data_IF_674119685958
#
_entry.id   IF_674119685958
#
_cell.length_a   1.000
_cell.length_b   1.000
_cell.length_c   1.000
_cell.angle_alpha   90.00
_cell.angle_beta   90.00
_cell.angle_gamma   90.00
#
_symmetry.space_group_name_H-M   'P 1'
#
loop_
_entity.id
_entity.type
_entity.pdbx_description
1 polymer ?
#
# COMPACT_ATOMS: atom_id res chain seq x y z
N UNK A 1 -2.47 -24.91 -25.91
CA UNK A 1 -3.27 -25.30 -25.06
C UNK A 1 -3.27 -23.65 -23.82
N UNK A 2 -3.54 -23.00 -24.35
CA UNK A 2 -3.16 -21.34 -23.60
C UNK A 2 -4.79 -21.51 -22.50
N UNK A 3 -3.94 -21.47 -21.33
CA UNK A 3 -4.46 -21.65 -19.96
C UNK A 3 -5.04 -20.02 -19.84
N UNK A 4 -6.70 -19.68 -20.08
CA UNK A 4 -6.89 -18.68 -19.60
C UNK A 4 -7.22 -18.65 -18.44
N UNK A 5 -6.12 -18.00 -17.55
CA UNK A 5 -6.66 -17.30 -15.94
C UNK A 5 -7.95 -16.58 -16.05
N UNK A 6 -8.89 -17.72 -15.20
CA UNK A 6 -9.83 -17.07 -14.88
C UNK A 6 -9.44 -16.03 -13.63
N UNK A 7 -9.69 -14.79 -14.05
CA UNK A 7 -9.56 -13.81 -13.26
C UNK A 7 -10.58 -13.37 -11.94
N UNK A 8 -10.63 -13.76 -10.53
CA UNK A 8 -11.43 -14.27 -10.29
C UNK A 8 -11.70 -12.92 -9.08
N UNK A 9 -12.29 -11.89 -9.66
CA UNK A 9 -12.74 -10.74 -9.02
C UNK A 9 -13.80 -11.09 -7.53
N UNK A 10 -12.90 -10.24 -6.75
CA UNK A 10 -14.10 -10.45 -5.55
C UNK A 10 -14.86 -9.10 -5.48
N UNK A 11 -15.94 -9.30 -4.47
CA UNK A 11 -16.38 -8.06 -4.78
C UNK A 11 -16.99 -7.69 -2.89
N UNK A 12 -17.20 -6.82 -2.53
CA UNK A 12 -17.68 -6.59 -1.39
C UNK A 12 -18.61 -5.31 -1.45
N UNK A 13 -20.09 -5.95 -1.25
CA UNK A 13 -20.96 -4.82 -0.88
C UNK A 13 -21.42 -4.62 0.46
N UNK A 14 -21.26 -3.48 1.02
CA UNK A 14 -21.16 -3.01 2.46
C UNK A 14 -22.15 -3.92 3.02
N UNK A 15 -21.65 -5.13 3.51
CA UNK A 15 -22.54 -6.04 4.79
C UNK A 15 -21.28 -6.24 5.55
N UNK A 16 -21.46 -5.58 6.49
CA UNK A 16 -20.41 -5.54 7.70
C UNK A 16 -20.50 -7.13 8.28
N UNK A 17 -20.58 -7.92 8.73
CA UNK A 17 -20.21 -8.85 9.89
C UNK A 17 -19.76 -10.24 9.30
N UNK A 18 -18.44 -10.56 9.58
CA UNK A 18 -17.61 -11.86 9.47
C UNK A 18 -16.73 -11.72 8.38
N UNK A 19 -15.92 -10.54 8.26
CA UNK A 19 -14.65 -10.52 7.30
C UNK A 19 -13.89 -10.69 8.52
N UNK A 20 -13.67 -9.83 9.58
CA UNK A 20 -12.75 -9.87 9.99
C UNK A 20 -12.60 -10.88 11.48
N UNK A 21 -13.83 -11.77 11.74
CA UNK A 21 -13.14 -12.68 12.57
C UNK A 21 -12.56 -14.13 11.49
N UNK A 22 -13.15 -14.33 10.29
CA UNK A 22 -12.51 -15.30 9.53
C UNK A 22 -11.15 -15.22 9.19
N UNK A 23 -10.44 -13.99 9.16
CA UNK A 23 -8.89 -13.87 9.02
C UNK A 23 -8.07 -13.80 10.34
N UNK A 24 -8.86 -13.78 11.42
CA UNK A 24 -8.08 -13.55 12.30
C UNK A 24 -7.69 -15.20 12.92
N UNK A 25 -7.95 -16.38 12.34
CA UNK A 25 -8.14 -17.63 12.54
C UNK A 25 -7.18 -18.56 11.59
N UNK A 26 -6.43 -18.30 10.68
CA UNK A 26 -5.84 -19.01 9.34
C UNK A 26 -4.79 -17.89 8.95
N UNK A 27 -3.78 -18.13 9.64
CA UNK A 27 -2.11 -17.70 9.56
C UNK A 27 -1.79 -18.19 7.94
N UNK A 28 -2.47 -18.91 7.24
CA UNK A 28 -2.59 -19.71 5.84
C UNK A 28 -3.48 -18.56 5.12
N UNK A 29 -2.94 -17.61 4.05
CA UNK A 29 -3.71 -16.81 3.08
C UNK A 29 -3.77 -17.57 2.40
N UNK A 30 -4.82 -18.80 2.33
CA UNK A 30 -5.47 -18.98 0.90
C UNK A 30 -5.97 -18.32 0.04
N UNK A 31 -5.34 -18.69 -1.77
CA UNK A 31 -5.86 -17.66 -2.61
C UNK A 31 -7.31 -18.91 -3.08
N UNK A 32 -8.79 -18.75 -1.68
CA UNK A 32 -9.53 -19.29 -1.84
C UNK A 32 -10.29 -18.09 -2.41
N UNK A 33 -10.61 -18.12 -3.41
CA UNK A 33 -11.66 -17.36 -4.17
C UNK A 33 -12.98 -17.37 -3.61
N UNK A 34 -13.70 -18.81 -3.23
CA UNK A 34 -14.43 -19.58 -2.88
C UNK A 34 -15.45 -18.46 -1.71
N UNK A 35 -14.57 -17.61 -0.82
CA UNK A 35 -15.57 -17.30 0.31
C UNK A 35 -16.32 -15.94 -0.01
N UNK A 36 -16.27 -15.65 -1.41
CA UNK A 36 -16.97 -14.57 -1.98
C UNK A 36 -18.27 -14.83 -3.02
N UNK A 37 -19.32 -15.00 -1.94
CA UNK A 37 -20.76 -15.49 -2.85
C UNK A 37 -21.31 -13.78 -2.89
N UNK A 38 -20.82 -12.83 -2.97
CA UNK A 38 -21.32 -11.58 -3.24
C UNK A 38 -21.50 -10.96 -4.64
N UNK A 39 -22.85 -10.36 -4.82
CA UNK A 39 -22.87 -9.68 -6.32
C UNK A 39 -22.21 -8.91 -6.47
N UNK A 40 -21.09 -9.42 -8.04
CA UNK A 40 -20.77 -8.40 -8.92
C UNK A 40 -20.87 -7.01 -8.81
N UNK A 41 -19.90 -5.74 -8.24
CA UNK A 41 -20.20 -4.46 -8.21
C UNK A 41 -20.86 -4.05 -9.27
N UNK A 42 -21.79 -3.21 -9.40
CA UNK A 42 -22.50 -2.46 -10.49
C UNK A 42 -22.84 -0.93 -9.90
N UNK A 43 -21.94 0.13 -10.58
CA UNK A 43 -22.18 1.14 -10.11
C UNK A 43 -20.65 1.78 -9.85
N UNK A 44 -20.53 2.33 -8.26
CA UNK A 44 -19.52 2.75 -7.34
C UNK A 44 -19.52 1.85 -6.31
N UNK A 45 -18.02 1.81 -6.33
CA UNK A 45 -18.13 0.43 -5.17
C UNK A 45 -16.35 0.10 -4.94
N UNK A 46 -16.34 -0.90 -4.35
CA UNK A 46 -14.77 -1.12 -3.88
C UNK A 46 -14.43 -2.86 -4.31
N UNK A 47 -13.45 -2.98 -4.87
CA UNK A 47 -12.89 -4.45 -5.40
C UNK A 47 -11.66 -4.79 -4.47
N UNK A 48 -11.86 -5.62 -3.67
CA UNK A 48 -10.61 -6.35 -3.06
C UNK A 48 -9.94 -7.06 -3.89
N UNK A 49 -8.34 -7.39 -4.21
CA UNK A 49 -7.99 -8.43 -4.49
C UNK A 49 -6.37 -9.02 -4.60
N UNK A 50 -5.95 -9.58 -3.94
CA UNK A 50 -4.75 -9.89 -3.85
C UNK A 50 -4.04 -9.96 -5.33
N UNK A 51 -4.33 -10.43 -6.16
CA UNK A 51 -3.51 -9.54 -7.71
C UNK A 51 -3.65 -8.14 -7.98
N UNK A 52 -5.08 -7.68 -7.95
CA UNK A 52 -4.93 -6.09 -8.33
C UNK A 52 -4.69 -4.88 -7.37
N UNK A 53 -4.96 -5.43 -5.95
CA UNK A 53 -4.67 -4.39 -5.05
C UNK A 53 -6.34 -4.04 -4.72
N UNK A 54 -6.69 -2.83 -3.55
CA UNK A 54 -8.09 -2.32 -3.74
C UNK A 54 -7.95 -1.22 -4.78
N UNK A 55 -9.49 -1.72 -4.98
CA UNK A 55 -9.78 -0.51 -5.94
C UNK A 55 -11.36 -0.13 -5.82
N UNK A 56 -10.85 1.50 -6.24
CA UNK A 56 -12.51 2.07 -5.98
C UNK A 56 -12.92 3.08 -6.85
N UNK A 57 -13.99 2.56 -7.53
CA UNK A 57 -14.30 3.61 -8.52
C UNK A 57 -15.83 2.78 -9.46
N UNK A 58 -15.86 3.31 -10.31
CA UNK A 58 -17.01 2.42 -10.69
C UNK A 58 -16.71 1.37 -11.41
N UNK A 59 -17.87 0.50 -11.24
CA UNK A 59 -17.84 -1.16 -11.97
C UNK A 59 -19.10 -1.37 -13.07
N UNK A 60 -18.78 -1.95 -13.84
CA UNK A 60 -19.87 -3.08 -14.64
C UNK A 60 -19.56 -4.12 -15.07
N UNK A 61 -20.59 -4.65 -14.85
CA UNK A 61 -20.44 -6.45 -14.34
C UNK A 61 -19.37 -6.64 -13.88
N UNK A 62 -18.92 -6.23 -12.24
CA UNK A 62 -17.85 -6.44 -11.82
C UNK A 62 -15.95 -5.64 -12.47
N UNK A 63 -16.32 -5.12 -13.38
CA UNK A 63 -14.93 -4.40 -13.75
C UNK A 63 -14.88 -3.39 -13.67
N UNK A 64 -13.70 -2.86 -12.78
CA UNK A 64 -13.68 -1.50 -12.24
C UNK A 64 -13.29 -0.74 -14.03
N UNK A 65 -14.07 0.53 -14.31
CA UNK A 65 -14.50 1.07 -15.69
C UNK A 65 -14.15 2.74 -15.12
N UNK A 66 -13.63 3.57 -16.48
CA UNK A 66 -13.07 4.84 -15.79
C UNK A 66 -12.15 5.40 -14.73
N UNK A 67 -12.21 6.49 -14.50
CA UNK A 67 -11.46 7.07 -12.89
C UNK A 67 -12.00 6.38 -11.98
N UNK A 68 -11.04 5.22 -11.64
CA UNK A 68 -10.37 4.80 -10.25
C UNK A 68 -9.38 5.04 -9.63
N UNK A 69 -9.50 5.31 -8.02
CA UNK A 69 -8.69 4.91 -7.28
C UNK A 69 -8.04 3.55 -6.84
N UNK A 70 -6.36 3.39 -6.82
CA UNK A 70 -6.15 1.94 -6.28
C UNK A 70 -5.31 2.05 -6.00
N UNK A 71 -4.99 1.29 -4.36
CA UNK A 71 -4.22 0.37 -4.23
C UNK A 71 -3.32 -0.84 -4.55
N UNK A 72 -2.34 -0.23 -5.01
CA UNK A 72 -1.83 -1.57 -6.27
C UNK A 72 -0.89 -2.59 -4.83
N UNK A 73 -0.18 -4.23 -4.96
CA UNK A 73 0.09 -5.12 -4.74
C UNK A 73 1.42 -4.85 -4.24
N UNK A 74 2.28 -3.55 -5.02
CA UNK A 74 3.44 -3.09 -4.73
C UNK A 74 3.83 -2.01 -3.75
N UNK A 75 2.51 -1.72 -3.18
CA UNK A 75 2.30 -0.21 -2.62
C UNK A 75 2.42 0.78 -3.12
N UNK A 76 2.22 0.69 -4.46
CA UNK A 76 1.85 2.60 -5.16
C UNK A 76 0.58 2.30 -4.94
N UNK A 77 0.09 3.81 -5.10
CA UNK A 77 -1.17 4.07 -5.44
C UNK A 77 -1.11 4.79 -6.43
N UNK A 78 -2.36 4.34 -7.26
CA UNK A 78 -2.65 4.88 -8.57
C UNK A 78 -4.20 5.33 -8.84
N UNK A 79 -4.28 6.28 -9.44
CA UNK A 79 -5.59 7.13 -9.44
C UNK A 79 -5.58 7.68 -11.07
N UNK A 80 -6.62 7.85 -11.85
CA UNK A 80 -6.84 7.62 -13.33
C UNK A 80 -7.61 6.28 -14.21
N UNK A 81 -7.62 6.25 -15.25
CA UNK A 81 -8.46 5.41 -15.89
C UNK A 81 -8.55 3.75 -16.02
N UNK A 82 -9.34 3.51 -15.98
CA UNK A 82 -9.65 1.69 -16.00
C UNK A 82 -10.47 1.13 -17.09
N UNK A 83 -10.16 0.48 -18.21
CA UNK A 83 -10.79 0.13 -19.38
C UNK A 83 -10.77 -1.22 -19.12
N UNK A 84 -12.10 -2.50 -19.28
CA UNK A 84 -11.91 -3.59 -19.37
C UNK A 84 -11.10 -4.22 -17.89
N UNK A 85 -11.15 -3.48 -16.80
CA UNK A 85 -10.17 -3.59 -15.98
C UNK A 85 -8.83 -3.56 -15.65
N UNK A 86 -7.77 -3.19 -17.01
CA UNK A 86 -7.41 -2.80 -17.14
C UNK A 86 -6.48 -1.28 -16.95
N UNK A 87 -5.50 -1.02 -16.05
CA UNK A 87 -4.98 0.62 -16.01
C UNK A 87 -4.39 1.08 -17.43
N UNK A 88 -5.27 2.16 -18.04
CA UNK A 88 -5.22 2.68 -19.52
C UNK A 88 -5.42 3.99 -19.44
N UNK A 89 -5.38 4.91 -20.11
CA UNK A 89 -5.27 5.78 -20.33
C UNK A 89 -4.78 6.70 -19.80
N UNK A 90 -4.95 8.02 -19.28
CA UNK A 90 -3.90 8.78 -18.64
C UNK A 90 -4.57 8.70 -16.91
N UNK A 91 -3.61 9.14 -15.95
CA UNK A 91 -3.39 8.46 -14.60
C UNK A 91 -2.08 9.03 -14.12
N UNK A 92 -2.26 9.02 -12.52
CA UNK A 92 -0.84 9.48 -11.72
C UNK A 92 -0.69 8.14 -10.95
N UNK A 93 0.51 7.62 -10.78
CA UNK A 93 1.19 7.02 -9.77
C UNK A 93 1.84 7.90 -8.52
N UNK A 94 1.65 6.92 -7.46
CA UNK A 94 1.89 7.75 -6.00
C UNK A 94 3.26 6.63 -5.53
N UNK A 95 4.18 6.88 -5.34
CA UNK A 95 5.17 5.83 -4.60
C UNK A 95 5.29 6.68 -3.50
N UNK A 96 4.68 6.38 -2.18
CA UNK A 96 5.17 7.22 -1.00
C UNK A 96 6.41 6.83 -0.77
N UNK A 97 6.69 5.78 -0.37
CA UNK A 97 7.93 5.47 -0.11
C UNK A 97 9.28 5.93 -0.73
N UNK A 98 9.36 6.35 -1.52
CA UNK A 98 10.08 7.13 -2.44
C UNK A 98 9.67 8.90 -2.84
N UNK A 99 8.45 9.25 -2.20
CA UNK A 99 8.13 10.44 -2.60
C UNK A 99 8.33 10.50 -4.24
N UNK A 100 7.44 10.53 -4.74
CA UNK A 100 8.07 10.16 -6.30
C UNK A 100 6.49 9.89 -6.87
N UNK A 101 6.20 11.27 -7.72
CA UNK A 101 4.57 11.05 -8.49
C UNK A 101 5.14 10.94 -9.93
N UNK A 102 4.40 10.37 -10.37
CA UNK A 102 4.66 9.57 -12.46
C UNK A 102 3.00 10.13 -12.69
N UNK A 103 3.05 11.06 -14.00
CA UNK A 103 1.86 11.61 -14.38
C UNK A 103 2.05 11.48 -16.22
N UNK A 104 0.73 10.74 -16.73
CA UNK A 104 1.17 10.91 -17.47
C UNK A 104 0.34 9.44 -18.30
N UNK A 105 0.36 8.94 -19.40
CA UNK A 105 -0.70 7.93 -19.75
C UNK A 105 -0.06 6.35 -19.70
N UNK A 106 -0.80 5.98 -19.36
CA UNK A 106 -0.58 4.37 -18.74
C UNK A 106 -1.40 3.08 -20.19
N UNK A 107 -0.53 1.75 -20.07
CA UNK A 107 -1.08 1.08 -20.94
C UNK A 107 -0.95 -0.50 -20.23
N UNK A 108 -1.86 -1.09 -20.17
CA UNK A 108 -1.69 -2.41 -19.38
C UNK A 108 -1.12 -2.20 -17.92
N UNK A 109 -1.34 -1.04 -17.03
CA UNK A 109 -0.93 -1.06 -15.52
C UNK A 109 0.50 0.05 -15.92
N UNK A 110 1.37 -0.04 -16.98
CA UNK A 110 2.48 0.52 -17.02
C UNK A 110 2.79 1.86 -17.86
N UNK A 111 3.60 2.75 -17.25
CA UNK A 111 3.84 3.83 -18.22
C UNK A 111 4.40 4.10 -19.58
N UNK A 112 3.38 4.72 -20.44
CA UNK A 112 3.79 4.72 -21.74
C UNK A 112 3.50 5.80 -22.85
N UNK A 113 4.19 6.56 -23.12
CA UNK A 113 4.16 7.58 -23.65
C UNK A 113 5.09 8.84 -23.44
N UNK A 114 4.61 9.98 -23.75
CA UNK A 114 5.53 11.21 -22.44
C UNK A 114 4.56 10.92 -21.54
N UNK A 115 5.78 11.03 -20.50
CA UNK A 115 5.24 11.18 -19.11
C UNK A 115 5.80 12.53 -18.46
N UNK A 116 5.48 12.69 -17.09
CA UNK A 116 6.22 14.22 -16.15
C UNK A 116 6.38 13.29 -15.07
N UNK A 117 7.67 12.92 -14.36
CA UNK A 117 8.01 12.47 -13.11
C UNK A 117 8.49 13.49 -12.13
N UNK A 118 7.64 13.49 -11.05
CA UNK A 118 8.19 14.42 -9.83
C UNK A 118 8.74 13.91 -8.81
N UNK A 119 10.25 13.99 -8.75
CA UNK A 119 10.89 13.39 -7.44
C UNK A 119 10.75 13.56 -6.14
N UNK A 120 11.38 13.16 -5.20
CA UNK A 120 11.83 13.27 -4.18
C UNK A 120 12.65 14.67 -3.35
N UNK A 121 13.35 15.08 -4.08
CA UNK A 121 14.39 15.89 -4.60
C UNK A 121 14.27 17.17 -4.82
N UNK A 122 12.88 17.25 -5.35
CA UNK A 122 11.99 18.19 -5.77
C UNK A 122 12.34 18.59 -7.47
N UNK A 123 13.18 18.19 -7.98
CA UNK A 123 13.43 17.56 -9.70
C UNK A 123 12.28 17.21 -10.13
N UNK A 124 12.00 18.14 -11.69
CA UNK A 124 11.22 17.21 -12.92
C UNK A 124 11.89 16.48 -13.92
N UNK A 125 11.44 15.28 -14.45
CA UNK A 125 11.98 14.75 -15.42
C UNK A 125 10.47 14.45 -16.12
N UNK A 126 10.80 15.09 -17.60
CA UNK A 126 9.60 14.78 -18.38
C UNK A 126 10.51 13.86 -19.42
N UNK A 127 9.83 12.53 -20.19
CA UNK A 127 10.39 11.76 -20.64
C UNK A 127 9.63 10.84 -21.58
N UNK A 128 9.92 10.19 -22.47
CA UNK A 128 9.22 9.12 -22.69
C UNK A 128 9.00 7.59 -22.39
N UNK A 129 8.10 6.86 -22.41
CA UNK A 129 7.87 5.67 -21.67
C UNK A 129 7.66 4.70 -22.62
N UNK A 130 8.30 3.70 -22.77
CA UNK A 130 7.48 2.37 -23.47
C UNK A 130 7.66 1.35 -22.45
N UNK A 131 6.22 0.99 -22.05
CA UNK A 131 5.98 -0.18 -21.64
C UNK A 131 6.66 -0.55 -20.36
N UNK A 132 6.71 0.88 -19.32
CA UNK A 132 7.29 1.51 -17.84
C UNK A 132 8.92 1.66 -18.35
N UNK A 133 9.68 1.71 -19.44
CA UNK A 133 10.96 1.73 -19.38
C UNK A 133 10.84 3.01 -19.64
N UNK A 134 12.22 3.63 -19.32
CA UNK A 134 12.10 5.55 -20.10
C UNK A 134 12.66 5.04 -21.18
N UNK A 135 12.81 5.38 -22.21
CA UNK A 135 13.15 5.61 -23.50
C UNK A 135 14.01 6.54 -24.00
N UNK A 136 13.50 8.03 -23.54
CA UNK A 136 14.22 9.05 -23.67
C UNK A 136 13.75 10.36 -22.85
N UNK A 137 14.97 11.04 -22.43
CA UNK A 137 14.75 12.49 -21.23
C UNK A 137 14.37 13.16 -22.46
N UNK A 138 13.22 13.71 -22.59
CA UNK A 138 12.87 15.25 -23.07
C UNK A 138 13.21 16.77 -22.42
N UNK A 139 12.96 16.22 -20.97
CA UNK A 139 13.50 17.89 -20.43
C UNK A 139 13.58 17.32 -18.85
N UNK A 140 14.83 17.86 -18.08
CA UNK A 140 14.90 17.85 -16.78
C UNK A 140 15.30 19.11 -16.37
N UNK A 141 14.79 19.32 -15.08
CA UNK A 141 13.99 20.55 -14.57
C UNK A 141 15.07 20.21 -13.21
N UNK A 142 16.02 20.66 -12.47
CA UNK A 142 16.47 20.40 -10.93
C UNK A 142 16.27 21.47 -10.01
N UNK A 143 16.03 22.69 -10.26
CA UNK A 143 15.08 23.54 -9.80
C UNK A 143 14.08 24.57 -10.93
N UNK A 144 13.07 23.49 -10.46
CA UNK A 144 11.47 23.92 -11.51
C UNK A 144 10.72 25.16 -10.95
N UNK A 145 10.52 26.09 -11.16
CA UNK A 145 9.75 27.43 -11.35
C UNK A 145 9.00 26.58 -10.05
N UNK A 146 8.35 27.94 -9.52
CA UNK A 146 7.14 27.48 -7.91
C UNK A 146 6.16 27.03 -9.27
N UNK A 147 5.48 27.95 -9.97
CA UNK A 147 4.35 26.96 -10.79
C UNK A 147 4.66 25.30 -11.07
N UNK A 148 5.28 24.56 -11.63
CA UNK A 148 5.92 23.42 -11.95
C UNK A 148 5.77 22.45 -10.66
N UNK A 149 6.66 23.49 -9.78
CA UNK A 149 6.43 22.79 -8.47
C UNK A 149 5.23 22.16 -7.59
N UNK A 150 4.63 23.42 -8.07
CA UNK A 150 2.80 22.98 -7.52
C UNK A 150 1.89 22.56 -8.63
N UNK A 151 2.03 22.32 -9.58
CA UNK A 151 1.70 21.42 -10.35
C UNK A 151 1.68 19.90 -9.72
N UNK A 152 2.60 19.85 -8.82
CA UNK A 152 2.67 18.03 -8.56
C UNK A 152 1.38 17.25 -7.90
N UNK A 153 0.86 16.61 -8.15
CA UNK A 153 -0.44 15.98 -8.06
C UNK A 153 -0.25 15.71 -6.05
N UNK A 154 -1.13 15.54 -5.81
CA UNK A 154 -1.24 15.18 -4.38
C UNK A 154 -2.32 13.75 -4.54
N UNK A 155 -2.08 12.58 -3.84
CA UNK A 155 -3.09 11.89 -3.70
C UNK A 155 -4.20 11.95 -2.87
N UNK A 156 -5.35 11.45 -3.26
CA UNK A 156 -6.63 12.40 -2.66
C UNK A 156 -6.44 11.36 -1.42
N UNK A 157 -7.13 12.21 -0.31
CA UNK A 157 -6.65 11.79 1.23
C UNK A 157 -8.55 11.51 1.08
N UNK A 158 -7.95 9.67 1.48
CA UNK A 158 -9.57 8.70 1.58
C UNK A 158 -9.48 8.45 2.89
N UNK A 159 -10.55 8.72 3.30
CA UNK A 159 -11.21 8.22 4.99
C UNK A 159 -11.48 6.49 4.30
N UNK A 160 -10.26 5.47 4.95
CA UNK A 160 -10.34 4.12 4.81
C UNK A 160 -11.23 3.70 6.00
N UNK A 161 -12.30 2.56 5.94
CA UNK A 161 -12.69 1.71 6.84
C UNK A 161 -11.49 0.81 7.26
N UNK A 162 -12.25 0.25 8.21
CA UNK A 162 -10.82 -0.77 9.01
C UNK A 162 -10.85 -1.38 8.29
N UNK A 163 -11.93 -2.04 7.66
CA UNK A 163 -11.45 -3.52 6.58
C UNK A 163 -11.17 -3.29 5.80
N UNK A 164 -11.33 -1.87 4.79
CA UNK A 164 -9.94 -1.62 3.93
C UNK A 164 -8.47 -1.65 3.97
N UNK A 165 -8.51 -1.25 5.61
CA UNK A 165 -6.96 -0.62 5.98
C UNK A 165 -6.56 -2.54 6.40
N UNK A 166 -7.33 -3.59 6.88
CA UNK A 166 -7.05 -4.67 7.17
C UNK A 166 -6.57 -5.52 5.96
N UNK A 167 -7.07 -5.33 5.27
CA UNK A 167 -7.01 -6.00 3.41
C UNK A 167 -5.73 -5.44 3.17
N UNK A 168 -5.84 -4.02 2.95
CA UNK A 168 -4.12 -3.57 2.39
C UNK A 168 -2.73 -4.02 3.30
N UNK A 169 -3.49 -3.92 4.34
CA UNK A 169 -2.34 -4.76 5.22
C UNK A 169 -1.95 -6.25 4.96
N UNK A 170 -3.01 -7.44 4.68
CA UNK A 170 -3.13 -8.25 4.35
C UNK A 170 -2.11 -8.84 2.83
N UNK A 171 -2.80 -7.97 2.62
CA UNK A 171 -2.33 -7.70 0.95
C UNK A 171 -0.94 -7.70 0.71
N UNK A 172 -0.32 -6.68 1.78
CA UNK A 172 1.02 -6.58 1.58
C UNK A 172 1.93 -7.88 2.40
N UNK A 173 1.39 -8.10 3.41
CA UNK A 173 1.97 -9.43 4.44
C UNK A 173 2.06 -10.76 3.24
N UNK A 174 0.96 -10.26 2.18
CA UNK A 174 0.85 -11.69 0.90
C UNK A 174 2.16 -11.75 -0.01
N UNK A 175 2.04 -10.25 -0.12
CA UNK A 175 2.78 -10.08 -1.40
C UNK A 175 4.45 -10.01 -1.02
N UNK A 176 4.51 -9.72 0.16
CA UNK A 176 5.88 -10.11 0.71
C UNK A 176 6.60 -11.71 0.95
N UNK A 177 5.37 -12.31 1.25
CA UNK A 177 5.61 -14.24 1.67
C UNK A 177 5.55 -14.63 -0.01
N UNK A 178 5.04 -13.76 -0.85
CA UNK A 178 5.35 -14.86 -2.28
C UNK A 178 6.43 -14.34 -2.80
N UNK A 179 7.19 -13.06 -2.61
CA UNK A 179 8.18 -12.93 -2.66
C UNK A 179 9.38 -13.49 -1.95
N UNK A 180 9.50 -13.57 -0.68
CA UNK A 180 10.39 -13.95 0.10
C UNK A 180 10.38 -15.67 -0.79
N UNK A 181 9.28 -16.38 -0.58
CA UNK A 181 9.30 -17.70 -1.49
C UNK A 181 10.67 -17.95 -2.59
N UNK A 182 10.49 -16.53 -2.94
CA UNK A 182 11.63 -16.43 -4.33
C UNK A 182 12.63 -16.49 -3.97
N UNK A 183 13.46 -15.92 -2.61
CA UNK A 183 14.12 -15.71 -2.00
C UNK A 183 15.26 -16.42 -0.84
N UNK A 184 15.20 -17.42 -1.34
CA UNK A 184 15.26 -18.99 -0.49
C UNK A 184 16.79 -18.48 0.49
N UNK A 185 17.07 -17.21 0.46
CA UNK A 185 18.25 -16.96 1.60
C UNK A 185 18.00 -15.76 1.91
N UNK A 186 16.48 -15.10 2.15
CA UNK A 186 16.03 -13.22 3.04
C UNK A 186 15.76 -14.30 4.37
N UNK A 187 16.85 -13.33 5.65
CA UNK A 187 15.98 -13.10 6.76
C UNK A 187 15.52 -11.80 7.12
N UNK A 188 14.20 -12.08 7.69
CA UNK A 188 13.63 -10.72 7.92
C UNK A 188 14.18 -10.01 9.38
N UNK A 189 14.49 -9.00 9.39
CA UNK A 189 14.74 -7.84 10.59
C UNK A 189 13.98 -8.39 12.07
N UNK A 190 14.39 -8.54 13.08
CA UNK A 190 13.92 -8.77 14.17
C UNK A 190 13.89 -7.84 15.40
N UNK A 191 12.95 -7.48 15.96
CA UNK A 191 12.61 -6.55 17.35
C UNK A 191 13.07 -7.75 18.45
N UNK A 192 14.19 -6.69 19.21
CA UNK A 192 14.32 -7.57 19.93
C UNK A 192 14.47 -8.99 20.40
N UNK A 193 14.65 -9.98 19.18
CA UNK A 193 14.47 -11.18 19.12
C UNK A 193 13.33 -11.72 18.76
N UNK A 194 12.15 -10.25 18.43
CA UNK A 194 10.70 -11.27 17.88
C UNK A 194 10.40 -10.74 16.91
N UNK A 195 9.18 -10.57 16.39
CA UNK A 195 8.55 -9.94 15.01
C UNK A 195 7.71 -9.06 15.04
N UNK A 196 7.10 -8.25 14.05
CA UNK A 196 6.09 -7.33 14.37
C UNK A 196 5.05 -7.72 15.62
N UNK A 197 4.56 -8.17 15.68
CA UNK A 197 3.34 -8.61 17.02
C UNK A 197 4.74 -8.05 17.86
N UNK A 198 5.72 -8.47 18.52
CA UNK A 198 6.63 -7.69 19.46
C UNK A 198 6.40 -6.31 19.50
N UNK A 199 6.97 -5.73 18.23
CA UNK A 199 6.62 -4.23 18.09
C UNK A 199 5.75 -3.54 18.15
N UNK A 200 4.42 -3.86 17.46
CA UNK A 200 3.25 -3.78 17.92
C UNK A 200 2.87 -3.06 19.28
N UNK A 201 3.27 -4.24 20.24
CA UNK A 201 3.04 -4.16 21.48
C UNK A 201 3.83 -3.19 22.08
N UNK A 202 5.79 -3.15 21.85
CA UNK A 202 6.13 -2.13 22.14
C UNK A 202 5.69 -0.48 21.87
N UNK A 203 5.39 -0.60 20.48
CA UNK A 203 4.76 1.19 20.45
C UNK A 203 3.57 1.32 20.76
N UNK A 204 2.39 0.56 21.03
CA UNK A 204 1.20 0.77 22.20
C UNK A 204 1.63 1.12 23.43
N UNK A 205 3.48 0.46 23.92
CA UNK A 205 3.57 0.75 25.56
C UNK A 205 4.23 1.85 25.66
N UNK A 206 4.63 2.48 24.23
CA UNK A 206 5.07 3.77 24.05
C UNK A 206 4.35 5.15 24.30
N UNK A 207 3.52 4.82 23.95
CA UNK A 207 2.01 5.73 23.78
C UNK A 207 0.93 6.08 25.10
N UNK A 208 1.33 7.25 25.27
CA UNK A 208 0.47 7.69 26.54
C UNK A 208 -0.98 7.65 25.74
N UNK A 209 -1.87 6.58 25.34
CA UNK A 209 -3.27 6.72 24.26
C UNK A 209 -4.11 6.66 25.68
N UNK A 210 -5.49 7.69 25.77
CA UNK A 210 -6.37 8.00 26.72
C UNK A 210 -7.06 6.52 26.67
N UNK A 211 -7.44 5.45 27.70
CA UNK A 211 -8.16 4.40 27.77
C UNK A 211 -9.91 5.10 26.94
N UNK A 212 -10.15 4.44 26.15
CA UNK A 212 -11.33 4.37 25.53
C UNK A 212 -12.80 4.67 26.19
N UNK A 213 -13.12 5.96 26.34
CA UNK A 213 -14.18 6.61 26.84
C UNK A 213 -15.28 5.42 26.82
N UNK A 214 -16.28 4.63 27.58
CA UNK A 214 -16.82 3.79 27.66
C UNK A 214 -17.91 4.37 26.86
N UNK A 215 -18.31 3.89 25.64
CA UNK A 215 -19.27 4.03 24.49
C UNK A 215 -18.72 3.80 23.15
N UNK A 216 -17.52 4.13 22.93
CA UNK A 216 -17.07 4.12 21.80
C UNK A 216 -16.21 2.92 21.63
N UNK A 217 -16.97 1.77 20.76
CA UNK A 217 -16.41 0.62 20.58
C UNK A 217 -15.66 0.35 19.08
N UNK A 218 -15.51 1.97 18.53
CA UNK A 218 -14.49 1.61 16.97
C UNK A 218 -13.28 1.43 17.64
N UNK A 219 -12.58 0.08 17.04
CA UNK A 219 -11.36 -0.27 17.11
C UNK A 219 -10.80 1.23 15.89
N UNK A 220 -9.35 1.72 16.26
CA UNK A 220 -8.85 2.52 15.74
C UNK A 220 -7.85 1.42 14.81
N UNK A 221 -7.28 1.11 13.53
CA UNK A 221 -6.59 0.45 13.51
C UNK A 221 -5.53 1.59 12.30
N UNK A 222 -4.29 1.58 12.66
CA UNK A 222 -2.86 2.35 12.11
C UNK A 222 -2.23 0.93 11.09
N UNK A 223 -1.94 1.24 10.06
CA UNK A 223 -0.21 0.69 9.70
C UNK A 223 0.20 1.32 9.19
N UNK A 224 1.76 1.06 10.08
CA UNK A 224 2.67 2.09 9.36
C UNK A 224 3.84 1.55 8.92
N UNK A 225 4.11 1.72 7.54
CA UNK A 225 5.23 1.31 6.94
C UNK A 225 6.67 1.88 7.49
N UNK A 226 7.57 0.84 7.14
CA UNK A 226 9.14 1.84 7.92
C UNK A 226 10.18 0.76 7.38
N UNK A 227 11.44 1.25 7.29
CA UNK A 227 12.79 0.63 6.72
C UNK A 227 13.36 0.24 8.45
N UNK A 228 13.96 -1.27 7.83
CA UNK A 228 15.00 -1.58 9.13
C UNK A 228 16.41 -1.35 8.27
N UNK A 229 17.64 -0.35 8.54
CA UNK A 229 18.41 -0.30 7.76
C UNK A 229 19.37 -1.42 8.31
N UNK A 230 20.76 -1.95 7.31
CA UNK A 230 21.60 -2.49 7.51
C UNK A 230 22.04 -2.70 8.76
N UNK A 231 21.96 -1.63 9.71
CA UNK A 231 22.77 -1.20 10.77
C UNK A 231 21.67 -1.07 12.05
N UNK A 232 20.61 -1.64 11.91
CA UNK A 232 19.12 -1.64 12.92
C UNK A 232 18.69 -0.43 13.04
N UNK A 233 18.69 0.92 12.48
CA UNK A 233 18.37 1.37 12.55
C UNK A 233 17.13 1.99 12.11
N UNK A 234 15.45 2.46 12.54
CA UNK A 234 14.45 2.44 11.42
C UNK A 234 14.31 4.13 11.29
N UNK A 235 14.11 4.03 10.21
CA UNK A 235 14.20 5.22 9.27
C UNK A 235 12.90 5.49 8.00
N UNK A 236 12.07 6.53 7.86
CA UNK A 236 10.99 6.94 6.75
C UNK A 236 9.78 5.85 7.34
N UNK A 237 9.28 5.96 8.65
CA UNK A 237 8.22 5.83 9.26
C UNK A 237 7.25 6.50 8.67
N UNK A 238 6.28 5.90 7.78
CA UNK A 238 4.88 6.87 7.42
C UNK A 238 3.81 5.43 7.47
N UNK A 239 2.78 6.90 7.98
CA UNK A 239 0.94 5.88 7.00
C UNK A 239 1.03 5.04 6.24
N UNK A 240 1.11 3.69 6.23
CA UNK A 240 0.47 3.23 4.94
C UNK A 240 -0.38 3.85 4.24
N UNK A 241 -1.59 4.07 4.86
CA UNK A 241 -2.61 4.74 4.08
C UNK A 241 -3.09 6.07 5.29
N UNK A 242 -3.23 6.88 3.87
CA UNK A 242 -3.58 8.46 4.10
C UNK A 242 -4.06 9.47 5.41
N UNK A 243 -4.37 8.45 6.24
CA UNK A 243 -4.83 10.20 7.74
C UNK A 243 -3.48 10.32 7.65
N UNK A 244 -3.27 11.54 8.03
CA UNK A 244 -3.00 12.73 8.59
C UNK A 244 -3.27 13.01 9.80
N UNK A 245 -3.52 12.02 10.51
CA UNK A 245 -4.10 12.04 12.23
C UNK A 245 -3.10 12.73 13.05
N UNK A 246 -3.40 13.48 14.42
CA UNK A 246 -2.45 13.25 15.32
C UNK A 246 -2.04 12.07 16.23
N UNK A 247 -3.00 11.22 15.42
CA UNK A 247 -2.65 9.74 16.20
C UNK A 247 -1.56 8.98 15.26
N UNK A 248 -2.20 9.21 13.96
CA UNK A 248 -0.83 8.23 13.60
C UNK A 248 0.45 9.23 12.98
N UNK A 249 0.80 10.58 13.68
CA UNK A 249 1.74 11.37 13.37
C UNK A 249 2.35 10.48 15.15
N UNK A 250 1.70 10.60 16.08
CA UNK A 250 2.71 10.42 17.35
C UNK A 250 2.59 8.85 17.11
N UNK A 251 2.64 8.12 16.50
CA UNK A 251 2.37 6.19 16.29
C UNK A 251 4.02 6.30 15.38
N UNK A 252 3.72 7.15 14.30
CA UNK A 252 5.29 7.38 13.27
C UNK A 252 6.59 8.01 14.20
N UNK A 253 6.62 8.93 15.10
CA UNK A 253 7.58 9.44 15.84
C UNK A 253 7.50 8.25 16.68
N UNK A 254 6.92 7.48 17.45
CA UNK A 254 7.43 6.25 18.25
C UNK A 254 8.39 5.14 17.03
N UNK A 255 7.59 4.84 15.96
CA UNK A 255 8.22 4.13 15.34
C UNK A 255 9.68 4.39 14.68
N UNK A 256 9.33 5.09 14.75
CA UNK A 256 11.31 6.76 14.06
C UNK A 256 12.14 6.54 15.36
N UNK A 257 11.66 6.45 16.87
CA UNK A 257 12.54 6.45 17.82
C UNK A 257 12.63 5.10 18.51
N UNK A 258 12.35 4.27 17.61
CA UNK A 258 12.72 2.67 17.98
C UNK A 258 13.79 2.06 18.48
N UNK A 259 13.90 1.35 19.35
CA UNK A 259 15.56 1.11 19.54
C UNK A 259 16.03 0.30 17.69
N UNK A 260 17.72 -0.13 18.27
CA UNK A 260 18.15 -0.71 17.24
C UNK A 260 17.67 -2.39 17.04
N UNK A 261 17.05 -2.81 15.63
CA UNK A 261 16.72 -4.10 15.47
C UNK A 261 17.92 -5.01 15.30
N UNK A 262 17.45 -6.31 15.25
CA UNK A 262 18.73 -7.23 14.65
C UNK A 262 18.02 -6.93 13.33
N UNK A 263 19.14 -6.61 11.64
CA UNK A 263 18.89 -6.33 10.39
C UNK A 263 18.42 -7.63 9.77
N UNK A 264 17.77 -7.26 9.23
CA UNK A 264 17.39 -8.68 7.85
C UNK A 264 18.80 -8.68 6.95
N UNK A 265 18.84 -10.12 6.58
CA UNK A 265 19.93 -10.25 5.68
C UNK A 265 19.38 -11.03 4.38
N UNK A 266 20.33 -10.79 3.14
CA UNK A 266 20.20 -11.38 1.91
C UNK A 266 21.78 -12.70 1.80
N UNK A 267 21.38 -13.50 1.81
CA UNK A 267 23.05 -14.32 1.33
C UNK A 267 23.34 -13.69 2.35
N UNK A 268 23.31 -13.73 3.94
CA UNK A 268 23.70 -13.64 4.57
C UNK A 268 24.71 -11.99 5.01
N UNK A 269 24.14 -11.52 4.00
CA UNK A 269 24.64 -9.40 4.32
C UNK A 269 23.50 -8.99 4.70
N UNK A 270 23.82 -7.82 5.42
CA UNK A 270 22.80 -7.32 6.06
C UNK A 270 22.22 -6.06 4.82
N UNK A 271 20.98 -6.10 4.92
CA UNK A 271 20.01 -4.99 4.25
C UNK A 271 18.83 -4.22 4.38
N UNK A 272 18.90 -2.93 3.67
CA UNK A 272 17.72 -2.34 4.25
C UNK A 272 16.56 -2.90 3.95
N UNK A 273 16.15 -2.89 4.77
CA UNK A 273 14.35 -3.59 4.38
C UNK A 273 13.11 -2.78 4.59
N UNK A 274 12.18 -2.76 4.13
CA UNK A 274 10.99 -2.58 4.43
C UNK A 274 9.92 -3.37 4.84
N UNK A 275 9.61 -2.64 5.98
CA UNK A 275 8.58 -3.39 6.97
C UNK A 275 7.12 -2.71 7.20
N UNK A 276 6.08 -3.37 7.74
CA UNK A 276 5.36 -2.81 7.77
C UNK A 276 4.33 -3.12 9.29
N UNK A 277 4.03 -2.32 10.37
CA UNK A 277 3.53 -3.20 11.66
C UNK A 277 1.78 -2.33 11.50
N UNK A 278 1.14 -3.52 11.83
CA UNK A 278 -0.56 -2.94 12.33
C UNK A 278 -0.37 -2.46 14.17
N UNK A 279 -1.02 -1.62 14.01
CA UNK A 279 -1.45 -0.99 15.71
C UNK A 279 -2.63 -0.63 15.86
N UNK A 280 -3.27 -1.83 16.54
CA UNK A 280 -4.51 -1.72 16.48
C UNK A 280 -4.88 -1.15 17.72
N UNK A 281 -5.64 -0.21 18.14
CA UNK A 281 -6.41 0.88 19.47
C UNK A 281 -7.68 0.34 19.24
N UNK A 282 -7.65 0.08 20.97
CA UNK A 282 -9.42 -0.61 21.33
C UNK A 282 -9.41 -2.29 21.80
N UNK A 283 -10.40 -2.00 22.35
CA UNK A 283 -10.63 -3.60 23.18
C UNK A 283 -9.85 -4.24 22.95
N UNK A 284 -9.27 -4.99 23.92
CA UNK A 284 -8.83 -6.28 24.53
C UNK A 284 -9.98 -7.64 24.44
#
# INVERSE_FOLDING_TARGET
>A
MKIRFILSMLIVSAMSFGYADAMQRDTTIRDDVSRYTGKWPEGQGVLYSFEKGLIMGNFVNGVPVGECLCHLPNGEQYWGEFTDGEITGHGKIFRKSSDIVLVGHFKKGRPHGRDTLYRSDGSILIAEFDKGRLREKIAEYKNPSEEMAAARPVYPALKMSAEQQNFLYDLRVYWDSQNLKKLKKLVKPKFQGGDVNKFSRWIKSQLDYPEVEEGNTAAKSLVIEFYVMKDGTVKNASPMFGEDTELAQAVVDVVNSSPKWKPGTYKGKARNMKMSVPVIFGLE
#
